data_IF_816498873487
#
_entry.id   IF_816498873487
#
_cell.length_a   1.000
_cell.length_b   1.000
_cell.length_c   1.000
_cell.angle_alpha   90.00
_cell.angle_beta   90.00
_cell.angle_gamma   90.00
#
_symmetry.space_group_name_H-M   'P 1'
#
loop_
_entity.id
_entity.type
_entity.pdbx_description
1 polymer ?
#
# COMPACT_ATOMS: atom_id res chain seq x y z
N UNK A 1 30.22 12.45 22.40
CA UNK A 1 29.70 11.17 22.32
C UNK A 1 29.14 10.95 21.35
N UNK A 2 29.17 9.70 20.63
CA UNK A 2 28.07 9.81 19.10
C UNK A 2 26.71 9.42 19.63
N UNK A 3 25.90 10.13 19.32
CA UNK A 3 24.67 10.26 19.24
C UNK A 3 23.89 8.90 18.44
N UNK A 4 24.20 7.89 19.47
CA UNK A 4 23.18 6.72 19.03
C UNK A 4 21.78 6.79 18.43
N UNK A 5 21.78 6.65 17.30
CA UNK A 5 20.71 7.26 16.28
C UNK A 5 19.81 5.90 16.99
N UNK A 6 18.50 6.00 17.96
CA UNK A 6 17.59 5.43 17.74
C UNK A 6 16.61 5.26 16.53
N UNK A 7 16.87 4.96 15.59
CA UNK A 7 16.51 5.41 14.16
C UNK A 7 16.08 4.02 13.30
N UNK A 8 16.02 3.43 14.20
CA UNK A 8 15.30 1.33 13.48
C UNK A 8 14.20 1.21 13.76
N UNK A 9 13.31 1.40 15.00
CA UNK A 9 12.27 1.78 15.23
C UNK A 9 10.89 2.60 14.86
N UNK A 10 11.40 4.14 14.75
CA UNK A 10 10.89 4.55 13.94
C UNK A 10 10.25 4.13 12.45
N UNK A 11 11.27 3.28 11.76
CA UNK A 11 11.49 3.13 10.02
C UNK A 11 10.06 2.01 10.08
N UNK A 12 9.95 0.91 11.07
CA UNK A 12 9.57 -0.27 10.90
C UNK A 12 7.57 0.45 11.09
N UNK A 13 7.37 0.91 12.49
CA UNK A 13 6.62 1.58 12.23
C UNK A 13 5.76 3.21 11.56
N UNK A 14 6.82 3.64 10.63
CA UNK A 14 6.37 4.51 9.58
C UNK A 14 6.00 3.30 8.29
N UNK A 15 6.55 2.51 8.42
CA UNK A 15 6.32 1.21 6.88
C UNK A 15 4.79 0.83 8.05
N UNK A 16 4.29 0.03 8.83
CA UNK A 16 3.61 -0.17 8.92
C UNK A 16 2.42 0.77 8.76
N UNK A 17 2.69 2.02 9.68
CA UNK A 17 1.35 2.90 8.88
C UNK A 17 0.95 3.35 7.46
N UNK A 18 1.79 3.32 7.17
CA UNK A 18 2.25 3.94 5.64
C UNK A 18 1.40 2.58 4.85
N UNK A 19 1.80 1.19 5.19
CA UNK A 19 1.32 -0.30 4.44
C UNK A 19 -0.18 0.21 4.50
N UNK A 20 -0.62 0.56 6.35
CA UNK A 20 -2.16 0.20 6.27
C UNK A 20 -3.08 1.74 5.69
N UNK A 21 -2.41 2.81 5.58
CA UNK A 21 -3.37 3.91 4.78
C UNK A 21 -2.91 3.74 3.41
N UNK A 22 -2.31 2.78 2.92
CA UNK A 22 -2.22 2.35 1.27
C UNK A 22 -3.25 1.21 1.19
N UNK A 23 -3.44 0.59 2.41
CA UNK A 23 -4.70 -0.18 1.96
C UNK A 23 -6.28 0.19 2.54
N UNK A 24 -6.27 0.95 2.99
CA UNK A 24 -7.46 1.80 3.40
C UNK A 24 -7.79 2.69 2.23
N UNK A 25 -7.16 3.56 1.68
CA UNK A 25 -7.37 4.40 0.58
C UNK A 25 -7.50 3.35 -0.49
N UNK A 26 -6.88 2.18 -0.90
CA UNK A 26 -7.56 1.15 -2.20
C UNK A 26 -8.97 1.13 -1.76
N UNK A 27 -9.30 0.36 -0.60
CA UNK A 27 -10.42 -0.04 0.30
C UNK A 27 -11.55 1.10 -0.02
N UNK A 28 -11.24 2.31 0.37
CA UNK A 28 -12.21 3.36 -0.07
C UNK A 28 -12.67 3.58 -1.86
N UNK A 29 -11.52 3.24 -2.31
CA UNK A 29 -11.67 3.95 -4.04
C UNK A 29 -12.17 2.58 -4.55
N UNK A 30 -12.03 1.41 -4.02
CA UNK A 30 -12.57 -0.01 -4.43
C UNK A 30 -14.69 0.57 -4.36
N UNK A 31 -14.65 0.91 -2.65
CA UNK A 31 -16.06 1.10 -2.36
C UNK A 31 -16.87 1.90 -2.94
N UNK A 32 -16.21 2.78 -3.92
CA UNK A 32 -16.82 4.11 -4.19
C UNK A 32 -16.62 4.26 -5.46
N UNK A 33 -15.95 2.57 -6.02
CA UNK A 33 -16.02 2.38 -7.91
C UNK A 33 -14.96 3.65 -8.83
N UNK A 34 -14.06 3.91 -7.70
CA UNK A 34 -12.72 4.53 -8.61
C UNK A 34 -12.04 4.12 -9.07
N UNK A 35 -12.77 3.18 -10.31
CA UNK A 35 -10.96 2.51 -11.19
C UNK A 35 -9.35 2.93 -11.39
N UNK A 36 -10.30 3.83 -11.84
CA UNK A 36 -9.36 5.19 -12.74
C UNK A 36 -8.14 4.91 -11.46
N UNK A 37 -8.76 5.52 -10.34
CA UNK A 37 -7.55 6.41 -9.05
C UNK A 37 -7.09 5.43 -8.22
N UNK A 38 -7.59 4.00 -8.30
CA UNK A 38 -6.95 3.12 -7.74
C UNK A 38 -5.90 2.48 -8.25
N UNK A 39 -6.54 2.55 -10.05
CA UNK A 39 -4.94 2.03 -10.92
C UNK A 39 -3.62 2.93 -10.77
N UNK A 40 -4.27 4.42 -10.68
CA UNK A 40 -3.51 5.20 -10.14
C UNK A 40 -2.22 5.23 -8.95
N UNK A 41 -3.17 4.24 -8.28
CA UNK A 41 -2.64 4.29 -6.69
C UNK A 41 -1.46 2.83 -6.66
N UNK A 42 -1.68 2.22 -7.92
CA UNK A 42 -0.60 1.04 -7.87
C UNK A 42 0.53 1.89 -8.37
N UNK A 43 0.32 2.54 -9.52
CA UNK A 43 1.66 3.62 -10.24
C UNK A 43 2.14 4.01 -8.92
N UNK A 44 1.64 4.90 -7.78
CA UNK A 44 1.90 5.88 -6.83
C UNK A 44 2.78 4.55 -5.89
N UNK A 45 2.16 3.97 -5.47
CA UNK A 45 2.93 2.94 -4.30
C UNK A 45 4.12 2.14 -4.86
N UNK A 46 4.52 2.37 -6.30
CA UNK A 46 5.86 1.40 -6.85
C UNK A 46 6.94 1.70 -6.01
N UNK A 47 7.18 3.38 -5.68
CA UNK A 47 8.77 3.80 -5.03
C UNK A 47 8.27 3.27 -3.99
N UNK A 48 7.37 3.38 -2.89
CA UNK A 48 7.67 2.56 -1.38
C UNK A 48 7.75 1.22 -1.43
N UNK A 49 7.56 0.65 -2.43
CA UNK A 49 7.41 -0.97 -2.46
C UNK A 49 9.14 -1.27 -2.88
N UNK A 50 9.94 -0.32 -3.38
CA UNK A 50 11.47 -0.66 -2.68
C UNK A 50 11.87 -0.23 -1.76
N UNK A 51 11.13 0.07 -0.76
CA UNK A 51 11.48 0.81 0.65
C UNK A 51 11.17 -0.72 1.62
N UNK A 52 10.43 -1.62 1.20
CA UNK A 52 10.10 -2.82 2.30
C UNK A 52 10.67 -3.66 1.64
N UNK A 53 10.74 -4.95 2.18
CA UNK A 53 10.78 -6.54 2.08
C UNK A 53 10.03 -6.88 1.45
N UNK A 54 10.62 -8.05 0.15
CA UNK A 54 9.84 -8.50 -1.40
C UNK A 54 8.61 -9.46 -0.57
N UNK A 55 8.54 -9.85 0.90
CA UNK A 55 7.31 -10.33 0.95
C UNK A 55 5.84 -9.38 1.80
N UNK A 56 6.73 -8.61 2.00
CA UNK A 56 5.64 -7.16 2.46
C UNK A 56 4.92 -6.43 1.34
N UNK A 57 6.30 -6.36 0.20
CA UNK A 57 5.93 -5.73 -0.85
C UNK A 57 4.58 -6.42 -2.08
N UNK A 58 5.22 -7.95 -1.99
CA UNK A 58 4.01 -9.12 -2.79
C UNK A 58 2.60 -8.94 -2.20
N UNK A 59 2.54 -8.87 -0.64
CA UNK A 59 1.67 -8.89 0.06
C UNK A 59 0.60 -7.40 -0.20
N UNK A 60 1.10 -6.50 -0.09
CA UNK A 60 0.64 -4.89 -0.31
C UNK A 60 -0.39 -4.97 -1.92
N UNK A 61 0.69 -5.54 -2.92
CA UNK A 61 0.54 -5.60 -4.20
C UNK A 61 -0.70 -6.79 -4.41
N UNK A 62 -0.60 -7.74 -3.83
CA UNK A 62 -1.69 -8.68 -4.12
C UNK A 62 -2.86 -8.52 -3.41
N UNK A 63 -3.07 -7.74 -2.74
CA UNK A 63 -4.27 -7.01 -1.69
C UNK A 63 -4.80 -6.03 -2.28
N UNK A 64 -3.73 -5.22 -2.85
CA UNK A 64 -4.47 -3.81 -4.36
C UNK A 64 -4.99 -4.85 -5.84
N UNK A 65 -4.39 -5.30 -6.03
CA UNK A 65 -5.01 -6.43 -7.10
C UNK A 65 -6.14 -7.39 -6.68
N UNK A 66 -6.54 -7.65 -5.82
CA UNK A 66 -7.96 -8.29 -5.34
C UNK A 66 -9.08 -7.40 -5.09
N UNK A 67 -8.85 -6.28 -4.75
CA UNK A 67 -9.58 -4.87 -4.40
C UNK A 67 -9.80 -4.59 -5.53
N UNK A 68 -8.99 -4.44 -6.93
CA UNK A 68 -9.22 -3.89 -8.49
C UNK A 68 -10.25 -5.27 -8.96
N UNK A 69 -9.94 -6.22 -8.62
CA UNK A 69 -10.76 -7.61 -9.57
C UNK A 69 -11.94 -7.20 -8.46
N UNK A 70 -11.94 -7.03 -7.48
CA UNK A 70 -13.35 -7.61 -7.09
C UNK A 70 -14.57 -6.66 -7.36
N UNK A 71 -13.85 -5.11 -7.51
CA UNK A 71 -14.77 -4.21 -8.14
C UNK A 71 -14.91 -3.94 -9.37
N UNK A 72 -14.18 -4.60 -10.32
CA UNK A 72 -14.78 -4.77 -11.77
C UNK A 72 -15.86 -6.31 -11.74
N UNK A 73 -15.28 -7.26 -11.02
CA UNK A 73 -16.80 -8.57 -10.47
C UNK A 73 -18.00 -7.94 -10.43
N UNK A 74 -17.94 -6.94 -9.39
CA UNK A 74 -19.04 -6.07 -8.83
C UNK A 74 -19.60 -5.12 -10.12
N UNK A 75 -18.62 -4.64 -11.31
CA UNK A 75 -19.74 -3.19 -11.55
C UNK A 75 -19.77 -4.41 -13.01
N UNK A 76 -19.63 -5.53 -13.55
CA UNK A 76 -20.40 -6.13 -14.51
C UNK A 76 -21.42 -6.70 -14.60
#
# INVERSE_FOLDING_TARGET
>A
SPVKRDVQENDEEAVQVKEQSILELGSLLAKTGQAEELGGLLKYVRPFLNSISKAKAARLVRSLLDLFLDMEAATG
#
